data_IF_421420855269
#
_entry.id   IF_421420855269
#
_cell.length_a   1.000
_cell.length_b   1.000
_cell.length_c   1.000
_cell.angle_alpha   90.00
_cell.angle_beta   90.00
_cell.angle_gamma   90.00
#
_symmetry.space_group_name_H-M   'P 1'
#
loop_
_entity.id
_entity.type
_entity.pdbx_description
1 polymer ?
#
# COMPACT_ATOMS: atom_id res chain seq x y z
N UNK A 1 18.67 -17.90 -43.60
CA UNK A 1 17.30 -17.46 -43.31
C UNK A 1 17.56 -17.65 -41.61
N UNK A 2 17.86 -18.01 -40.59
CA UNK A 2 17.77 -18.70 -39.68
C UNK A 2 18.38 -17.27 -38.56
N UNK A 3 19.04 -16.17 -38.80
CA UNK A 3 19.41 -14.93 -38.23
C UNK A 3 18.07 -14.08 -37.76
N UNK A 4 17.13 -13.90 -38.14
CA UNK A 4 16.24 -13.22 -38.06
C UNK A 4 15.00 -14.00 -36.74
N UNK A 5 15.16 -15.15 -36.98
CA UNK A 5 13.90 -15.46 -36.17
C UNK A 5 14.42 -15.68 -34.32
N UNK A 6 15.69 -15.46 -34.41
CA UNK A 6 16.30 -15.22 -32.82
C UNK A 6 16.36 -13.97 -32.45
N UNK A 7 16.81 -13.27 -33.55
CA UNK A 7 16.37 -11.61 -32.66
C UNK A 7 14.69 -11.56 -32.21
N UNK A 8 13.70 -11.99 -33.03
CA UNK A 8 12.22 -11.97 -32.61
C UNK A 8 11.76 -12.48 -31.18
N UNK A 9 12.38 -13.94 -30.94
CA UNK A 9 12.42 -14.90 -29.94
C UNK A 9 12.72 -13.92 -28.85
N UNK A 10 14.16 -13.05 -28.49
CA UNK A 10 14.64 -12.53 -27.33
C UNK A 10 13.51 -11.23 -27.22
N UNK A 11 12.95 -10.91 -28.29
CA UNK A 11 12.50 -9.55 -27.61
C UNK A 11 10.89 -10.16 -27.52
N UNK A 12 10.58 -11.03 -28.05
CA UNK A 12 9.17 -11.59 -27.06
C UNK A 12 9.70 -11.79 -25.32
N UNK A 13 11.28 -12.69 -25.28
CA UNK A 13 11.00 -13.15 -23.82
C UNK A 13 11.25 -11.38 -22.95
N UNK A 14 11.58 -10.76 -23.69
CA UNK A 14 11.69 -9.40 -22.57
C UNK A 14 10.18 -8.76 -22.50
N UNK A 15 8.71 -9.25 -23.21
CA UNK A 15 7.21 -8.46 -22.57
C UNK A 15 7.48 -9.56 -21.38
N UNK A 16 7.36 -10.59 -21.33
CA UNK A 16 6.82 -11.39 -20.29
C UNK A 16 7.21 -11.33 -19.03
N UNK A 17 8.29 -10.10 -18.76
CA UNK A 17 8.98 -10.07 -17.35
C UNK A 17 8.17 -8.96 -16.61
N UNK A 18 6.97 -8.56 -16.96
CA UNK A 18 5.95 -7.45 -16.47
C UNK A 18 5.99 -8.63 -14.74
N UNK A 19 6.55 -8.90 -14.42
CA UNK A 19 6.59 -9.81 -12.98
C UNK A 19 4.98 -8.70 -12.19
N UNK A 20 4.06 -10.09 -12.15
CA UNK A 20 2.73 -9.72 -11.21
C UNK A 20 2.85 -8.81 -10.47
N UNK A 21 2.95 -7.33 -10.03
CA UNK A 21 3.34 -7.08 -8.63
C UNK A 21 1.66 -6.73 -8.29
N UNK A 22 1.61 -7.64 -7.22
CA UNK A 22 0.09 -7.70 -6.52
C UNK A 22 0.05 -6.68 -5.41
N UNK A 23 -1.27 -5.81 -5.34
CA UNK A 23 -1.33 -5.38 -3.86
C UNK A 23 -1.64 -6.22 -2.75
N UNK A 24 -1.84 -7.48 -2.70
CA UNK A 24 -1.77 -8.35 -1.90
C UNK A 24 -0.41 -8.38 -1.10
N UNK A 25 -0.21 -8.83 0.27
CA UNK A 25 0.73 -8.50 0.84
C UNK A 25 0.71 -8.07 2.16
N UNK A 26 1.53 -8.00 2.77
CA UNK A 26 2.30 -7.68 3.83
C UNK A 26 3.28 -6.21 3.65
N UNK A 27 2.75 -4.99 4.01
CA UNK A 27 3.79 -3.59 4.17
C UNK A 27 3.98 -3.63 5.67
N UNK A 28 5.17 -3.28 5.22
CA UNK A 28 6.04 -2.04 6.95
C UNK A 28 6.46 -1.21 6.62
N UNK A 29 6.58 -0.53 7.58
CA UNK A 29 7.01 0.40 7.84
C UNK A 29 7.38 1.05 9.55
N UNK A 30 8.83 1.47 9.76
CA UNK A 30 8.84 2.06 11.03
C UNK A 30 9.40 3.34 11.10
N UNK A 31 8.27 4.10 12.03
CA UNK A 31 8.41 5.56 11.62
C UNK A 31 8.60 6.12 13.55
N UNK A 32 10.10 6.67 13.45
CA UNK A 32 10.58 7.15 14.59
C UNK A 32 10.31 6.24 16.26
N UNK A 33 10.64 5.15 15.67
CA UNK A 33 10.56 4.17 16.31
C UNK A 33 8.91 2.97 16.56
N UNK A 34 7.95 3.54 15.78
CA UNK A 34 6.97 2.72 15.97
C UNK A 34 6.65 2.00 14.99
N UNK A 35 5.83 0.60 15.17
CA UNK A 35 5.94 0.03 13.70
C UNK A 35 4.51 0.42 13.10
N UNK A 36 4.15 0.14 11.61
CA UNK A 36 3.38 0.17 11.11
C UNK A 36 3.22 -0.80 10.05
N UNK A 37 2.23 -1.65 10.15
CA UNK A 37 1.90 -2.59 9.59
C UNK A 37 0.52 -2.89 8.86
N UNK A 38 0.50 -2.83 7.17
CA UNK A 38 -0.73 -2.61 6.68
C UNK A 38 -1.08 -4.42 5.83
N UNK A 39 -1.71 -4.98 6.02
CA UNK A 39 -1.54 -6.26 5.60
C UNK A 39 -2.96 -6.34 4.72
N UNK A 40 -3.03 -6.45 3.16
CA UNK A 40 -3.96 -6.35 2.44
C UNK A 40 -4.33 -7.41 1.69
N UNK A 41 -5.72 -8.16 2.04
CA UNK A 41 -6.35 -9.40 1.89
C UNK A 41 -7.71 -9.50 1.14
N UNK A 42 -7.49 -9.06 -0.23
CA UNK A 42 -8.69 -9.26 -1.37
C UNK A 42 -9.04 -7.57 -1.05
N UNK A 43 -10.33 -7.57 -0.92
CA UNK A 43 -11.07 -6.23 -0.55
C UNK A 43 -10.94 -5.65 0.96
N UNK A 44 -10.58 -6.11 1.65
CA UNK A 44 -9.91 -6.01 3.10
C UNK A 44 -8.76 -5.76 3.59
N UNK A 45 -8.20 -4.38 4.82
CA UNK A 45 -6.87 -4.39 5.01
C UNK A 45 -6.64 -4.76 6.49
N UNK A 46 -5.92 -5.84 6.89
CA UNK A 46 -5.45 -5.48 8.32
C UNK A 46 -4.08 -4.58 8.96
N UNK A 47 -4.85 -3.80 9.76
CA UNK A 47 -3.93 -2.18 9.48
C UNK A 47 -3.46 -2.32 11.07
N UNK A 48 -2.23 -2.01 11.49
CA UNK A 48 -1.58 -2.22 12.48
C UNK A 48 -0.94 -0.73 12.94
N UNK A 49 -1.10 0.00 13.60
CA UNK A 49 0.15 0.83 13.71
C UNK A 49 -0.24 1.22 15.30
N UNK A 50 1.28 1.74 15.50
CA UNK A 50 1.76 2.33 17.02
C UNK A 50 2.14 3.95 16.76
N UNK A 51 1.22 4.56 17.88
CA UNK A 51 1.27 5.60 17.55
C UNK A 51 1.25 5.95 18.96
N UNK A 52 2.20 6.49 19.26
CA UNK A 52 2.92 7.81 20.83
C UNK A 52 2.83 6.34 21.85
N UNK A 53 3.08 5.08 21.50
CA UNK A 53 3.33 3.95 22.59
C UNK A 53 1.38 3.28 23.02
N UNK A 54 0.49 3.33 21.84
CA UNK A 54 -0.82 2.92 21.34
C UNK A 54 -1.02 2.14 20.46
N UNK A 55 -0.60 0.77 20.58
CA UNK A 55 -1.39 0.21 19.33
C UNK A 55 -2.39 0.15 18.85
N UNK A 56 -2.90 0.73 17.88
CA UNK A 56 -4.16 0.81 17.11
C UNK A 56 -4.08 -0.49 16.10
N UNK A 57 -5.21 -1.41 15.98
CA UNK A 57 -6.06 -2.09 14.99
C UNK A 57 -7.00 -1.84 14.30
N UNK A 58 -6.88 -2.01 13.21
CA UNK A 58 -8.11 -1.53 12.22
C UNK A 58 -8.15 -3.17 11.53
N UNK A 59 -9.48 -3.94 12.01
CA UNK A 59 -8.87 -5.78 11.47
C UNK A 59 -10.42 -5.39 10.41
N UNK A 60 -10.09 -6.00 9.08
CA UNK A 60 -10.90 -6.04 8.22
C UNK A 60 -11.63 -4.57 7.43
N UNK A 61 -10.87 -3.59 7.40
CA UNK A 61 -10.87 -2.25 6.98
C UNK A 61 -11.57 -2.46 5.86
N UNK A 62 -12.15 -2.40 4.96
CA UNK A 62 -12.56 -2.12 3.55
C UNK A 62 -12.09 -1.19 3.01
N UNK A 63 -11.03 -1.20 1.90
CA UNK A 63 -10.71 -0.44 0.67
C UNK A 63 -11.31 -0.84 -0.42
N UNK A 64 -11.35 0.24 -1.48
CA UNK A 64 -11.63 0.44 -3.25
C UNK A 64 -10.34 0.75 -3.70
N UNK A 65 -9.60 0.07 -4.17
CA UNK A 65 -8.71 0.34 -5.18
C UNK A 65 -9.09 0.79 -6.85
N UNK A 66 -8.62 2.45 -6.48
CA UNK A 66 -8.70 3.14 -8.29
C UNK A 66 -7.47 3.69 -8.09
N UNK A 67 -7.30 3.38 -9.64
CA UNK A 67 -5.86 4.58 -10.27
C UNK A 67 -4.97 4.30 -9.05
N UNK A 68 -4.53 3.05 -8.91
CA UNK A 68 -3.14 2.85 -8.13
C UNK A 68 -3.18 3.61 -6.68
N UNK A 69 -4.69 3.81 -6.17
CA UNK A 69 -4.71 4.75 -4.79
C UNK A 69 -5.99 3.88 -4.11
N UNK A 70 -5.11 3.58 -3.09
CA UNK A 70 -6.37 2.51 -2.14
C UNK A 70 -7.48 3.94 -0.60
N UNK A 71 -8.79 3.02 -1.54
CA UNK A 71 -9.61 4.57 -0.74
C UNK A 71 -10.26 3.39 0.15
N UNK A 72 -9.42 4.03 1.43
CA UNK A 72 -10.68 3.34 2.64
C UNK A 72 -12.07 3.91 2.61
N UNK A 73 -13.10 3.15 2.90
CA UNK A 73 -14.17 3.86 2.59
C UNK A 73 -14.59 4.65 4.11
N UNK A 74 -15.61 5.53 4.11
CA UNK A 74 -15.68 6.49 5.06
C UNK A 74 -17.00 5.88 5.73
N UNK A 75 -17.78 4.56 5.49
CA UNK A 75 -18.51 4.17 5.93
C UNK A 75 -18.52 3.20 7.47
N UNK A 76 -19.05 3.15 8.76
CA UNK A 76 -19.35 2.84 9.80
C UNK A 76 -17.77 1.85 10.31
N UNK A 77 -16.92 1.71 9.85
CA UNK A 77 -15.71 1.09 10.44
C UNK A 77 -14.36 1.80 9.77
N UNK A 78 -14.68 3.13 9.35
CA UNK A 78 -13.17 3.56 8.93
C UNK A 78 -11.91 3.86 10.24
N UNK A 79 -12.13 2.99 10.68
CA UNK A 79 -10.85 2.86 11.66
C UNK A 79 -9.52 3.74 11.67
N UNK A 80 -8.81 3.49 10.33
CA UNK A 80 -7.77 4.22 9.73
C UNK A 80 -8.26 5.58 9.99
N UNK A 81 -9.26 6.42 9.39
CA UNK A 81 -8.90 7.85 8.79
C UNK A 81 -9.54 7.97 10.97
N UNK A 82 -10.24 7.43 11.81
CA UNK A 82 -11.20 8.02 12.84
C UNK A 82 -9.78 8.14 13.94
N UNK A 83 -8.67 6.87 13.72
CA UNK A 83 -7.42 7.05 14.94
C UNK A 83 -6.26 8.54 14.00
N UNK A 84 -6.06 8.27 12.68
CA UNK A 84 -5.54 9.64 12.28
C UNK A 84 -6.37 10.95 12.36
N UNK A 85 -7.26 11.15 12.34
CA UNK A 85 -7.93 12.10 12.68
C UNK A 85 -7.59 12.86 14.11
N UNK A 86 -8.03 11.72 15.26
CA UNK A 86 -7.54 12.27 16.69
C UNK A 86 -6.30 12.21 16.60
N UNK A 87 -4.94 11.66 15.78
CA UNK A 87 -3.66 12.68 15.84
C UNK A 87 -3.44 13.56 15.01
N UNK A 88 -4.30 14.18 14.56
CA UNK A 88 -3.79 15.78 13.45
C UNK A 88 -3.87 15.52 11.96
N UNK A 89 -4.12 14.01 11.66
CA UNK A 89 -3.75 13.96 10.17
C UNK A 89 -5.16 14.36 9.42
N UNK A 90 -4.87 15.06 8.20
CA UNK A 90 -6.00 15.36 7.97
C UNK A 90 -7.07 14.16 6.79
N UNK A 91 -8.34 14.24 7.31
CA UNK A 91 -9.06 12.94 6.88
C UNK A 91 -9.28 13.39 5.02
N UNK A 92 -8.61 14.17 4.28
CA UNK A 92 -8.46 14.52 3.13
C UNK A 92 -8.42 13.14 1.89
N UNK A 93 -8.90 12.51 1.58
CA UNK A 93 -8.64 11.50 0.96
C UNK A 93 -7.50 11.62 -0.56
N UNK A 94 -6.68 11.07 -0.91
CA UNK A 94 -6.40 9.62 -0.73
C UNK A 94 -4.90 10.05 0.14
N UNK A 95 -4.61 9.29 1.41
CA UNK A 95 -3.91 9.40 2.20
C UNK A 95 -2.98 7.86 1.98
N UNK A 96 -3.05 7.22 1.08
CA UNK A 96 -2.44 6.10 1.01
C UNK A 96 -3.11 5.98 -0.87
N UNK A 97 -1.33 5.66 -1.12
CA UNK A 97 -0.79 5.31 -2.90
C UNK A 97 -0.60 4.13 -2.50
N UNK A 98 -0.80 3.42 -3.52
CA UNK A 98 -0.36 1.74 -3.73
C UNK A 98 1.02 2.26 -5.25
N UNK A 99 2.08 2.31 -5.12
CA UNK A 99 2.86 2.45 -6.47
C UNK A 99 3.22 0.31 -6.45
N UNK A 100 2.18 0.24 -7.91
CA UNK A 100 2.81 -0.86 -9.06
C UNK A 100 4.38 -1.32 -9.02
N UNK A 101 5.44 -0.37 -9.39
CA UNK A 101 6.32 -0.31 -9.71
C UNK A 101 7.17 -0.77 -8.73
N UNK A 102 7.52 -0.17 -7.60
CA UNK A 102 8.02 -0.46 -6.31
C UNK A 102 7.57 -1.89 -5.55
N UNK A 103 6.16 -1.56 -5.59
CA UNK A 103 5.67 -2.96 -4.97
C UNK A 103 5.32 -1.93 -3.18
N UNK A 104 4.83 -1.06 -3.40
CA UNK A 104 5.04 -0.13 -2.05
C UNK A 104 3.76 0.59 -1.85
N UNK A 105 3.34 0.88 -0.13
CA UNK A 105 2.15 1.59 -0.27
C UNK A 105 3.08 3.17 -0.25
N UNK A 106 2.63 4.16 -0.25
CA UNK A 106 2.62 5.58 0.34
C UNK A 106 1.63 6.32 0.93
N UNK A 107 1.80 6.87 1.90
CA UNK A 107 0.94 7.73 3.31
C UNK A 107 1.19 8.88 3.44
N UNK A 108 0.60 9.84 2.28
CA UNK A 108 0.47 11.14 1.76
C UNK A 108 0.19 12.00 3.17
N UNK A 109 0.26 13.54 3.36
CA UNK A 109 0.09 14.02 4.37
C UNK A 109 -0.24 14.20 6.02
N UNK A 110 1.04 13.38 6.53
CA UNK A 110 1.06 12.94 7.79
C UNK A 110 2.02 14.14 8.44
N UNK A 111 2.06 14.46 9.71
CA UNK A 111 2.53 15.13 10.36
C UNK A 111 3.71 14.97 10.21
N UNK A 112 4.38 14.15 9.40
CA UNK A 112 5.32 13.56 9.46
C UNK A 112 6.19 13.38 8.16
N UNK A 113 4.95 14.00 7.40
CA UNK A 113 5.70 13.52 5.74
C UNK A 113 4.99 12.35 5.01
N UNK A 114 5.45 11.90 4.00
CA UNK A 114 5.20 11.29 3.13
C UNK A 114 5.92 10.01 3.55
N UNK A 115 4.74 8.61 4.11
CA UNK A 115 5.33 7.48 4.76
C UNK A 115 5.59 6.36 3.76
N UNK A 116 6.38 5.54 3.56
CA UNK A 116 6.89 4.86 2.73
C UNK A 116 6.93 3.37 3.19
N UNK A 117 5.81 2.45 3.12
CA UNK A 117 5.99 0.88 3.43
C UNK A 117 6.06 0.23 2.35
N UNK A 118 7.33 -0.65 2.68
CA UNK A 118 7.72 -2.07 1.73
C UNK A 118 6.62 -3.26 1.65
N UNK A 119 7.46 -3.97 0.77
CA UNK A 119 6.54 -4.99 1.22
C UNK A 119 7.48 -5.88 2.00
N UNK A 120 6.86 -6.63 3.03
CA UNK A 120 7.86 -7.32 3.75
C UNK A 120 7.20 -8.39 4.43
N UNK A 121 6.27 -9.19 3.20
CA UNK A 121 6.53 -10.68 2.93
C UNK A 121 7.43 -11.41 3.21
#
# INVERSE_FOLDING_TARGET
MNFIFNILLLFFLSLLNEGQSTLYGKYCSNIFGNKLDISILNNTANISIDLFGKQINCNKELFNLSNNKLLFSNNQSDCLNINLKKFGACPCPPNIIYDNKSNSLEILDTPMGTLFLKNCN
#
